data_IF_516921352450
#
_entry.id   IF_516921352450
#
_cell.length_a   1.000
_cell.length_b   1.000
_cell.length_c   1.000
_cell.angle_alpha   90.00
_cell.angle_beta   90.00
_cell.angle_gamma   90.00
#
_symmetry.space_group_name_H-M   'P 1'
#
loop_
_entity.id
_entity.type
_entity.pdbx_description
1 polymer ?
#
# COMPACT_ATOMS: atom_id res chain seq x y z
N UNK A 1 7.00 -34.22 -24.58
CA UNK A 1 8.34 -33.15 -24.78
C UNK A 1 7.40 -31.70 -24.79
N UNK A 2 6.52 -31.81 -26.01
CA UNK A 2 5.41 -30.64 -26.67
C UNK A 2 4.94 -30.45 -24.99
N UNK A 3 4.08 -31.10 -24.35
CA UNK A 3 3.40 -30.97 -23.39
C UNK A 3 4.12 -30.21 -21.63
N UNK A 4 5.02 -30.28 -22.00
CA UNK A 4 5.75 -29.05 -21.10
C UNK A 4 6.41 -27.44 -21.70
N UNK A 5 6.44 -27.54 -22.98
CA UNK A 5 6.57 -26.36 -23.20
C UNK A 5 5.10 -25.63 -23.29
N UNK A 6 4.32 -25.99 -23.46
CA UNK A 6 2.86 -25.35 -23.00
C UNK A 6 2.37 -24.97 -21.91
N UNK A 7 3.04 -25.71 -21.02
CA UNK A 7 2.79 -25.30 -19.49
C UNK A 7 3.88 -24.24 -18.69
N UNK A 8 4.78 -24.49 -19.40
CA UNK A 8 5.67 -23.36 -19.29
C UNK A 8 5.40 -21.85 -20.36
N UNK A 9 4.54 -21.76 -20.86
CA UNK A 9 4.23 -20.57 -21.98
C UNK A 9 3.65 -19.60 -21.28
N UNK A 10 4.00 -18.73 -21.16
CA UNK A 10 3.76 -17.21 -20.31
C UNK A 10 2.48 -16.59 -21.08
N UNK A 11 2.59 -16.64 -22.18
CA UNK A 11 1.08 -16.38 -23.08
C UNK A 11 -0.16 -17.29 -22.85
N UNK A 12 -0.23 -18.38 -22.21
CA UNK A 12 -1.13 -18.95 -21.99
C UNK A 12 -1.59 -18.66 -20.87
N UNK A 13 -2.36 -17.20 -20.59
CA UNK A 13 -3.02 -16.25 -19.20
C UNK A 13 -2.96 -15.20 -18.86
N UNK A 14 -2.36 -14.14 -19.83
CA UNK A 14 -2.01 -13.16 -19.85
C UNK A 14 -3.13 -12.50 -19.81
N UNK A 15 -3.49 -11.89 -19.08
CA UNK A 15 -4.67 -10.58 -18.50
C UNK A 15 -4.93 -10.14 -19.65
N UNK A 16 -5.83 -9.32 -20.34
CA UNK A 16 -5.99 -8.16 -21.07
C UNK A 16 -5.09 -6.93 -21.22
N UNK A 17 -4.21 -6.64 -21.72
CA UNK A 17 -3.72 -5.01 -21.39
C UNK A 17 -4.26 -4.04 -21.28
N UNK A 18 -5.62 -3.80 -22.12
CA UNK A 18 -6.59 -2.89 -21.81
C UNK A 18 -7.32 -3.22 -20.99
N UNK A 19 -7.78 -4.43 -19.91
CA UNK A 19 -8.54 -4.72 -19.02
C UNK A 19 -7.60 -4.17 -17.53
N UNK A 20 -6.38 -4.57 -17.61
CA UNK A 20 -5.39 -3.99 -16.90
C UNK A 20 -4.89 -2.83 -16.53
N UNK A 21 -4.89 -2.04 -17.60
CA UNK A 21 -4.57 -0.35 -17.54
C UNK A 21 -6.01 0.20 -17.16
N UNK A 22 -7.01 -0.32 -17.67
CA UNK A 22 -8.45 0.19 -17.35
C UNK A 22 -8.74 0.06 -15.40
N UNK A 23 -8.31 -1.15 -14.78
CA UNK A 23 -8.32 -1.70 -13.36
C UNK A 23 -7.80 -0.98 -12.70
N UNK A 24 -6.12 -0.34 -13.33
CA UNK A 24 -5.12 0.40 -12.46
C UNK A 24 -5.33 1.96 -12.84
N UNK A 25 -6.07 2.56 -13.85
CA UNK A 25 -6.73 3.69 -13.68
C UNK A 25 -7.94 3.88 -12.67
N UNK A 26 -8.68 3.03 -12.59
CA UNK A 26 -9.62 3.41 -11.39
C UNK A 26 -9.42 3.27 -10.24
N UNK A 27 -8.22 2.27 -9.43
CA UNK A 27 -7.66 2.08 -8.55
C UNK A 27 -7.05 3.11 -8.21
N UNK A 28 -6.31 3.86 -9.02
CA UNK A 28 -5.99 5.07 -8.68
C UNK A 28 -6.89 6.04 -7.63
N UNK A 29 -7.88 6.45 -8.66
CA UNK A 29 -8.90 7.09 -7.75
C UNK A 29 -9.29 7.06 -5.98
N UNK A 30 -8.31 8.16 -5.65
CA UNK A 30 -8.62 8.46 -4.32
C UNK A 30 -9.25 9.66 -3.75
N UNK A 31 -10.32 9.21 -3.75
CA UNK A 31 -11.72 10.25 -3.05
C UNK A 31 -12.82 9.58 -2.78
N UNK A 32 -13.22 10.51 -1.71
CA UNK A 32 -14.39 10.62 -0.87
C UNK A 32 -14.53 9.18 0.21
N UNK A 33 -14.70 8.41 0.38
CA UNK A 33 -14.51 7.12 0.57
C UNK A 33 -13.66 6.60 1.33
N UNK A 34 -12.54 6.32 0.33
CA UNK A 34 -11.23 5.57 0.45
C UNK A 34 -10.26 6.88 1.08
N UNK A 35 -10.72 7.94 1.44
CA UNK A 35 -10.38 8.90 2.51
C UNK A 35 -10.58 8.42 3.52
N UNK A 36 -11.65 8.36 4.24
CA UNK A 36 -12.29 8.08 5.33
C UNK A 36 -12.36 6.62 5.66
N UNK A 37 -12.12 5.62 5.07
CA UNK A 37 -11.37 4.69 5.81
C UNK A 37 -10.02 4.56 5.70
N UNK A 38 -8.85 5.23 4.86
CA UNK A 38 -7.78 5.54 5.41
C UNK A 38 -7.95 5.80 7.17
N UNK A 39 -8.03 7.22 6.82
CA UNK A 39 -8.42 7.87 8.50
C UNK A 39 -8.73 6.69 9.23
N UNK A 40 -9.79 6.18 9.16
CA UNK A 40 -9.92 4.78 10.42
C UNK A 40 -9.28 4.07 10.17
N UNK A 41 -8.30 3.76 9.22
CA UNK A 41 -7.45 2.80 9.42
C UNK A 41 -6.25 3.45 9.66
N UNK A 42 -5.93 4.13 9.71
CA UNK A 42 -4.96 4.93 10.32
C UNK A 42 -5.27 5.33 12.10
N UNK A 43 -6.47 5.49 12.50
CA UNK A 43 -6.64 5.36 14.12
C UNK A 43 -6.39 3.82 14.51
N UNK A 44 -6.95 2.92 13.62
CA UNK A 44 -7.01 1.52 14.01
C UNK A 44 -4.91 1.00 14.25
N UNK A 45 -4.44 1.43 13.16
CA UNK A 45 -2.97 1.11 13.15
C UNK A 45 -2.43 1.42 14.42
N UNK A 46 -2.66 3.17 15.16
CA UNK A 46 -2.62 3.72 16.32
C UNK A 46 -2.94 3.11 17.70
N UNK A 47 -3.89 3.18 17.42
CA UNK A 47 -4.90 1.77 18.41
C UNK A 47 -3.76 0.52 18.28
N UNK A 48 -3.41 -0.11 17.68
CA UNK A 48 -2.76 -1.11 17.31
C UNK A 48 -1.32 -1.03 17.89
N UNK A 49 -0.57 -0.25 17.66
CA UNK A 49 0.85 0.09 17.88
C UNK A 49 0.59 -0.01 19.73
N UNK A 50 -0.31 1.03 20.12
CA UNK A 50 -0.57 1.56 22.06
C UNK A 50 -0.63 0.05 22.61
N UNK A 51 -1.46 -0.70 21.74
CA UNK A 51 -1.79 -2.21 22.50
C UNK A 51 -0.79 -3.07 22.21
N UNK A 52 0.36 -2.93 21.41
CA UNK A 52 1.23 -3.91 20.34
C UNK A 52 1.00 -5.08 19.85
N UNK A 53 -0.51 -5.06 19.33
CA UNK A 53 -0.85 -5.92 18.66
C UNK A 53 -0.82 -6.20 16.92
N UNK A 54 0.16 -6.56 17.25
CA UNK A 54 0.99 -7.19 15.10
C UNK A 54 -0.66 -7.61 14.32
N UNK A 55 -1.12 -8.62 15.17
CA UNK A 55 -2.90 -8.72 14.65
C UNK A 55 -3.92 -7.23 14.11
N UNK A 56 -3.67 -6.32 14.65
CA UNK A 56 -4.88 -5.24 14.30
C UNK A 56 -3.92 -4.59 13.56
N UNK A 57 -2.79 -3.90 13.75
CA UNK A 57 -1.99 -3.23 12.47
C UNK A 57 -1.79 -4.09 11.07
N UNK A 58 -1.76 -5.09 11.09
CA UNK A 58 -2.11 -6.40 9.73
C UNK A 58 -3.45 -5.65 9.04
N UNK A 59 -4.42 -5.96 10.39
CA UNK A 59 -5.72 -6.04 10.10
C UNK A 59 -6.16 -4.37 9.40
N UNK A 60 -5.62 -3.61 10.00
CA UNK A 60 -5.54 -2.42 9.31
C UNK A 60 -4.95 -1.93 7.98
N UNK A 61 -3.34 -2.47 7.76
CA UNK A 61 -2.93 -2.70 6.56
C UNK A 61 -4.00 -3.22 5.21
N UNK A 62 -4.59 -4.36 5.96
CA UNK A 62 -5.61 -5.04 4.67
C UNK A 62 -6.88 -4.02 3.91
N UNK A 63 -7.24 -2.89 4.98
CA UNK A 63 -8.09 -2.63 4.64
C UNK A 63 -7.99 -1.27 4.70
N UNK A 64 -6.76 -0.38 4.46
CA UNK A 64 -6.00 0.74 3.63
C UNK A 64 -6.29 0.58 1.97
N UNK A 65 -6.70 1.62 1.37
CA UNK A 65 -6.94 1.85 0.07
C UNK A 65 -5.43 2.50 -0.25
N UNK A 66 -4.50 2.37 -0.05
CA UNK A 66 -2.96 2.90 -0.37
C UNK A 66 -2.44 1.88 -1.31
N UNK A 67 -2.72 0.99 -1.79
CA UNK A 67 -2.15 0.04 -2.67
C UNK A 67 -2.55 0.45 -4.00
N UNK A 68 -3.77 1.01 -4.03
CA UNK A 68 -3.66 1.63 -5.32
C UNK A 68 -3.11 2.79 -5.96
N UNK A 69 -2.77 3.60 -5.41
CA UNK A 69 -1.86 4.59 -5.94
C UNK A 69 -0.48 4.05 -5.82
N UNK A 70 -0.38 3.25 -5.24
CA UNK A 70 1.20 2.83 -5.32
C UNK A 70 1.10 1.79 -6.62
N UNK A 71 0.74 0.88 -6.80
CA UNK A 71 0.50 0.23 -8.25
C UNK A 71 0.72 0.90 -9.08
N UNK A 72 -0.54 2.10 -8.71
CA UNK A 72 -0.44 3.52 -10.17
C UNK A 72 0.62 4.25 -10.80
N UNK A 73 1.75 4.48 -8.80
CA UNK A 73 3.03 5.03 -9.64
C UNK A 73 3.54 4.02 -10.45
N UNK A 74 4.27 2.70 -10.17
CA UNK A 74 5.10 2.00 -10.62
C UNK A 74 4.36 1.08 -11.88
N UNK A 75 3.02 1.16 -11.98
CA UNK A 75 2.35 1.00 -13.35
C UNK A 75 3.00 2.14 -14.21
N UNK A 76 2.46 3.37 -13.93
CA UNK A 76 2.76 4.13 -15.10
C UNK A 76 4.48 4.87 -14.89
N UNK A 77 5.07 4.21 -14.10
CA UNK A 77 6.62 3.85 -14.77
C UNK A 77 7.13 3.14 -15.71
N UNK A 78 6.70 2.16 -15.62
CA UNK A 78 6.92 1.30 -16.33
C UNK A 78 6.09 1.36 -17.57
N UNK A 79 5.09 2.10 -18.17
CA UNK A 79 4.64 1.99 -19.59
C UNK A 79 4.91 3.84 -19.73
N UNK A 80 6.05 4.00 -19.14
CA UNK A 80 6.12 5.70 -19.58
C UNK A 80 5.22 6.80 -19.54
N UNK A 81 4.03 6.43 -18.72
CA UNK A 81 3.08 7.50 -18.96
C UNK A 81 3.14 8.35 -17.36
N UNK A 82 3.41 9.52 -18.06
CA UNK A 82 4.07 10.38 -17.06
C UNK A 82 2.87 11.15 -16.27
N UNK A 83 1.26 11.05 -17.26
CA UNK A 83 0.22 12.06 -16.26
C UNK A 83 -0.66 10.95 -15.40
N UNK A 84 0.12 9.39 -15.48
CA UNK A 84 -1.03 8.23 -14.68
C UNK A 84 0.06 8.18 -13.03
N UNK A 85 1.54 8.94 -13.66
CA UNK A 85 2.69 8.86 -12.88
C UNK A 85 2.42 9.99 -11.88
N UNK A 86 1.93 11.54 -12.25
CA UNK A 86 1.76 12.28 -11.58
C UNK A 86 0.21 11.79 -10.50
N UNK A 87 -0.28 11.75 -11.25
CA UNK A 87 -1.91 11.29 -10.69
C UNK A 87 -1.49 10.36 -9.44
N UNK A 88 -0.74 9.44 -9.28
CA UNK A 88 -0.75 8.50 -8.52
C UNK A 88 -0.02 9.01 -7.48
N UNK A 89 1.06 9.89 -7.55
CA UNK A 89 2.13 10.19 -6.33
C UNK A 89 0.95 11.46 -6.34
N UNK A 90 0.35 12.39 -6.74
CA UNK A 90 -0.29 13.30 -5.77
C UNK A 90 -0.97 12.81 -5.08
N UNK A 91 -2.23 11.27 -5.00
CA UNK A 91 -2.98 10.47 -4.55
C UNK A 91 -2.01 9.89 -3.00
N UNK A 92 -0.43 9.88 -3.75
CA UNK A 92 0.36 9.07 -2.40
C UNK A 92 0.45 10.22 -1.37
N UNK A 93 1.18 11.56 -2.02
CA UNK A 93 1.24 13.20 -0.84
C UNK A 93 0.03 13.14 -0.08
N UNK A 94 -1.32 12.85 -0.74
CA UNK A 94 -2.47 13.37 -0.05
C UNK A 94 -2.66 12.45 1.14
N UNK A 95 -3.15 11.13 0.31
CA UNK A 95 -2.68 10.06 1.55
C UNK A 95 -1.64 9.79 2.76
N UNK A 96 -0.49 10.22 2.20
CA UNK A 96 0.67 10.64 3.63
C UNK A 96 0.39 11.71 4.35
N UNK A 97 0.04 12.72 4.01
CA UNK A 97 -0.57 14.17 4.69
C UNK A 97 -1.60 13.97 5.56
N UNK A 98 -3.14 13.13 4.82
CA UNK A 98 -3.88 12.99 5.95
C UNK A 98 -3.55 11.84 6.81
N UNK A 99 -2.32 11.10 6.58
CA UNK A 99 -2.29 9.88 7.77
C UNK A 99 -1.36 10.77 8.62
N UNK A 100 -0.33 11.43 8.29
CA UNK A 100 0.09 12.12 9.45
C UNK A 100 -0.25 12.98 10.23
N UNK A 101 -1.37 14.02 9.47
CA UNK A 101 -2.39 14.49 10.26
C UNK A 101 -3.35 14.13 11.32
N UNK A 102 -3.95 13.02 10.61
CA UNK A 102 -4.76 11.33 11.94
C UNK A 102 -4.11 11.14 13.06
N UNK A 103 -2.72 10.39 12.42
CA UNK A 103 -2.10 9.88 13.35
C UNK A 103 -0.99 10.91 14.82
N UNK A 104 -0.78 12.03 14.17
CA UNK A 104 -0.23 13.19 14.98
C UNK A 104 -1.18 13.59 15.82
N UNK A 105 -2.73 13.73 15.59
CA UNK A 105 -3.82 14.43 16.14
C UNK A 105 -4.51 12.67 17.34
N UNK A 106 -4.23 12.03 16.71
CA UNK A 106 -4.50 10.93 17.97
C UNK A 106 -3.49 10.76 18.99
N UNK A 107 -2.59 10.71 18.60
CA UNK A 107 -1.08 10.42 19.65
C UNK A 107 -0.81 11.50 20.69
N UNK A 108 -0.84 12.93 20.03
CA UNK A 108 -1.32 14.43 20.63
C UNK A 108 -2.36 13.83 21.80
N UNK A 109 -3.08 13.31 21.34
CA UNK A 109 -4.18 13.51 22.60
C UNK A 109 -4.46 12.02 23.14
N UNK A 110 -3.53 11.00 22.97
CA UNK A 110 -3.17 10.08 24.15
C UNK A 110 -2.08 10.37 24.75
N UNK A 111 -2.41 9.71 26.01
CA UNK A 111 -1.91 9.65 26.78
C UNK A 111 0.01 9.08 26.99
N UNK A 112 -0.55 7.76 26.42
CA UNK A 112 0.42 6.69 26.66
C UNK A 112 1.58 7.40 24.98
N UNK A 113 3.22 7.39 25.82
CA UNK A 113 4.36 7.83 25.02
C UNK A 113 5.08 6.83 24.92
N UNK A 114 5.17 5.66 25.54
CA UNK A 114 6.37 4.74 25.74
C UNK A 114 6.69 4.27 23.85
N UNK A 115 7.54 4.02 23.57
CA UNK A 115 8.06 3.74 22.40
C UNK A 115 7.99 1.70 22.70
N UNK A 116 6.74 1.41 21.50
CA UNK A 116 6.28 0.05 21.38
C UNK A 116 7.17 -0.70 21.04
N UNK A 117 7.37 -1.88 21.17
CA UNK A 117 8.31 -2.83 20.15
C UNK A 117 8.34 -3.18 18.89
N UNK A 118 7.00 -2.99 18.58
CA UNK A 118 6.47 -3.06 16.79
C UNK A 118 6.32 -1.54 16.64
N UNK A 119 7.05 -0.65 16.98
CA UNK A 119 7.32 0.92 16.32
C UNK A 119 8.53 0.61 16.29
N UNK A 120 9.81 -0.01 17.22
CA UNK A 120 10.92 -0.21 16.88
C UNK A 120 11.53 -1.18 15.32
N UNK A 121 10.60 -2.28 15.43
CA UNK A 121 10.74 -3.59 14.73
C UNK A 121 10.47 -2.96 13.60
N UNK A 122 9.97 -1.59 12.66
CA UNK A 122 9.49 -1.02 11.68
C UNK A 122 10.33 -0.03 11.10
N UNK A 123 11.17 0.29 12.03
CA UNK A 123 12.48 1.71 11.77
C UNK A 123 13.54 0.41 11.17
N UNK A 124 13.62 -1.17 11.50
CA UNK A 124 14.90 -1.33 11.02
C UNK A 124 14.57 -2.05 10.01
N UNK A 125 14.81 -1.51 8.84
CA UNK A 125 14.63 -2.78 7.47
C UNK A 125 15.87 -3.60 7.37
N UNK A 126 16.32 -4.93 6.94
CA UNK A 126 16.84 -5.50 7.01
C UNK A 126 16.97 -5.68 4.72
N UNK A 127 18.35 -6.71 4.94
CA UNK A 127 18.05 -7.11 3.50
C UNK A 127 17.24 -7.89 2.98
N UNK A 128 16.99 -8.71 4.07
CA UNK A 128 15.99 -10.20 4.00
C UNK A 128 14.65 -9.34 3.22
N UNK A 129 14.42 -8.26 3.60
CA UNK A 129 12.95 -7.32 3.54
C UNK A 129 13.10 -6.99 2.08
N UNK A 130 14.48 -6.28 1.73
CA UNK A 130 14.36 -6.48 0.02
C UNK A 130 14.42 -7.70 -0.56
N UNK A 131 15.11 -8.48 -0.09
CA UNK A 131 15.01 -10.13 -1.26
C UNK A 131 13.69 -10.31 -1.21
N UNK A 132 12.38 -10.01 -0.09
CA UNK A 132 11.43 -10.39 -0.02
C UNK A 132 10.32 -9.53 -1.21
N UNK A 133 10.37 -8.66 -0.84
CA UNK A 133 9.70 -7.64 -1.93
C UNK A 133 10.16 -7.76 -3.32
N UNK A 134 11.69 -8.52 -3.74
CA UNK A 134 11.73 -8.09 -5.02
C UNK A 134 11.33 -9.98 -5.34
N UNK A 135 11.36 -10.70 -4.65
CA UNK A 135 10.75 -12.41 -4.92
C UNK A 135 9.27 -12.18 -4.87
N UNK A 136 8.52 -11.49 -3.96
CA UNK A 136 7.38 -11.00 -3.59
C UNK A 136 6.31 -10.78 -4.88
N UNK A 137 7.12 -9.68 -5.51
CA UNK A 137 6.34 -9.08 -6.76
C UNK A 137 6.25 -7.64 -6.55
#
# INVERSE_FOLDING_TARGET
MYKILKFTDLHSGEEDKQKVLENVKSNISFRGSNLWILACAIVVASIGLNVNSTAVIIGAMLISPLMGPIIGAGFGLGMYDSELVKKSLKNLIIATIVSLVVSTTYFYLSPFKETQSELLARTSPNIYDVLIAFFGG
#
